data_IF_528899513642
#
_entry.id   IF_528899513642
#
_cell.length_a   1.000
_cell.length_b   1.000
_cell.length_c   1.000
_cell.angle_alpha   90.00
_cell.angle_beta   90.00
_cell.angle_gamma   90.00
#
_symmetry.space_group_name_H-M   'P 1'
#
loop_
_entity.id
_entity.type
_entity.pdbx_description
1 polymer ?
#
# COMPACT_ATOMS: atom_id res chain seq x y z
N UNK A 1 16.10 -3.62 4.17
CA UNK A 1 15.25 -2.71 4.65
C UNK A 1 14.35 -3.29 5.71
N UNK A 2 14.27 -2.84 6.45
CA UNK A 2 12.58 -2.81 7.75
C UNK A 2 11.44 -2.68 6.68
N UNK A 3 10.60 -2.94 7.75
CA UNK A 3 9.14 -2.35 7.33
C UNK A 3 8.78 -0.96 7.21
N UNK A 4 9.65 -0.58 8.72
CA UNK A 4 9.17 0.92 8.88
C UNK A 4 9.75 2.09 7.80
N UNK A 5 11.25 1.38 7.84
CA UNK A 5 11.81 1.95 6.08
C UNK A 5 10.60 2.01 4.71
N UNK A 6 10.25 0.96 4.35
CA UNK A 6 9.39 0.54 3.42
C UNK A 6 7.80 1.78 3.90
N UNK A 7 7.53 1.51 5.27
CA UNK A 7 6.77 2.31 5.30
C UNK A 7 6.44 4.14 4.93
N UNK A 8 7.92 4.32 5.44
CA UNK A 8 8.26 5.68 5.19
C UNK A 8 8.35 6.16 3.59
N UNK A 9 9.33 5.11 2.92
CA UNK A 9 9.07 5.70 1.57
C UNK A 9 8.02 5.45 0.96
N UNK A 10 6.87 4.21 0.89
CA UNK A 10 5.55 4.53 0.80
C UNK A 10 4.78 6.16 1.02
N UNK A 11 5.16 6.43 2.31
CA UNK A 11 4.11 7.37 2.31
C UNK A 11 4.76 8.30 1.96
N UNK A 12 5.97 8.61 1.81
CA UNK A 12 6.95 10.08 1.09
C UNK A 12 6.43 10.26 -0.44
N UNK A 13 5.86 8.79 -1.00
CA UNK A 13 5.85 8.48 -2.66
C UNK A 13 3.85 9.28 -2.89
N UNK A 14 3.42 8.92 -1.22
CA UNK A 14 2.23 8.82 -1.46
C UNK A 14 1.46 10.27 -1.77
N UNK A 15 2.24 11.32 -1.27
CA UNK A 15 1.97 12.60 -1.30
C UNK A 15 1.70 12.77 -2.66
N UNK A 16 3.21 12.42 -4.00
CA UNK A 16 2.68 12.81 -5.34
C UNK A 16 2.21 12.13 -5.98
N UNK A 17 1.53 11.25 -5.61
CA UNK A 17 0.50 9.98 -6.42
C UNK A 17 -0.88 10.52 -5.75
N UNK A 18 -1.23 10.84 -4.33
CA UNK A 18 -2.65 11.89 -4.41
C UNK A 18 -2.27 12.64 -5.01
N UNK A 19 -1.56 13.96 -4.77
CA UNK A 19 -1.46 15.19 -5.50
C UNK A 19 -2.48 15.65 -4.59
N UNK A 20 -3.58 16.46 -5.50
CA UNK A 20 -5.13 17.14 -5.22
C UNK A 20 -5.96 16.37 -4.84
N UNK A 21 -5.69 14.76 -4.77
CA UNK A 21 -6.82 13.53 -5.01
C UNK A 21 -7.38 13.91 -3.63
N UNK A 22 -8.98 14.34 -3.08
CA UNK A 22 -10.02 14.41 -2.24
C UNK A 22 -10.08 12.93 -1.88
N UNK A 23 -9.06 12.12 -1.47
CA UNK A 23 -9.93 10.44 -1.14
C UNK A 23 -9.49 11.19 0.47
N UNK A 24 -10.85 10.00 0.90
CA UNK A 24 -10.75 9.84 2.38
C UNK A 24 -11.56 8.48 2.78
N UNK A 25 -11.00 7.96 3.98
CA UNK A 25 -11.36 6.46 4.08
C UNK A 25 -9.82 5.68 4.53
N UNK A 26 -10.13 4.18 4.25
CA UNK A 26 -9.10 3.62 4.55
C UNK A 26 -9.51 2.50 3.08
N UNK A 27 -7.91 2.08 3.11
CA UNK A 27 -7.56 1.04 2.20
C UNK A 27 -6.23 -0.22 2.90
N UNK A 28 -7.15 -0.74 2.82
CA UNK A 28 -6.20 -2.24 4.21
C UNK A 28 -5.39 -3.12 3.05
N UNK A 29 -4.12 -3.60 3.23
CA UNK A 29 -3.37 -4.57 2.11
C UNK A 29 -3.00 -5.38 2.92
N UNK A 30 -3.05 -6.73 2.62
CA UNK A 30 -2.52 -7.85 3.22
C UNK A 30 -1.23 -8.44 2.09
N UNK A 31 0.01 -9.00 2.60
CA UNK A 31 0.84 -9.66 1.55
C UNK A 31 2.00 -10.58 2.42
N UNK A 32 2.58 -11.18 2.05
CA UNK A 32 3.26 -12.48 2.69
C UNK A 32 4.58 -12.13 2.34
N UNK A 33 5.70 -12.34 2.95
CA UNK A 33 7.57 -12.14 3.07
C UNK A 33 7.59 -13.33 3.00
N UNK A 34 8.75 -14.00 2.14
CA UNK A 34 8.74 -15.32 2.06
C UNK A 34 10.19 -15.17 2.94
N UNK A 35 11.20 -16.47 3.19
CA UNK A 35 12.54 -16.59 4.09
C UNK A 35 13.61 -15.51 3.41
N UNK A 36 13.17 -15.54 2.08
CA UNK A 36 14.27 -14.83 0.90
C UNK A 36 14.02 -13.35 1.08
N UNK A 37 12.75 -12.31 1.66
CA UNK A 37 12.54 -11.42 1.68
C UNK A 37 11.58 -11.02 0.67
N UNK A 38 11.25 -12.00 -0.22
CA UNK A 38 10.41 -11.56 -1.16
C UNK A 38 8.91 -11.76 -0.58
N UNK A 39 8.08 -10.24 -1.41
CA UNK A 39 6.89 -9.77 -1.00
C UNK A 39 6.05 -10.62 -2.14
N UNK A 40 4.88 -11.56 -1.59
CA UNK A 40 3.96 -12.06 -2.49
C UNK A 40 2.95 -11.77 -1.91
N UNK A 41 1.74 -12.56 -2.95
CA UNK A 41 0.26 -12.43 -2.78
C UNK A 41 -0.12 -11.30 -1.99
N UNK A 42 0.40 -10.51 -2.89
CA UNK A 42 -0.57 -8.72 -2.41
C UNK A 42 -1.90 -8.79 -2.79
N UNK A 43 -2.54 -8.42 -2.10
CA UNK A 43 -4.34 -8.51 -1.20
C UNK A 43 -4.39 -7.41 -1.02
N UNK A 44 -5.91 -6.51 -1.38
CA UNK A 44 -6.53 -5.44 -0.72
C UNK A 44 -7.53 -6.36 -0.22
N UNK A 45 -7.92 -6.15 1.69
CA UNK A 45 -8.45 -6.68 2.29
C UNK A 45 -9.93 -6.17 2.11
N UNK A 46 -9.88 -4.30 2.26
CA UNK A 46 -10.88 -3.74 2.41
C UNK A 46 -10.40 -2.41 1.87
N UNK A 47 -11.03 -1.99 0.77
CA UNK A 47 -11.12 -0.60 0.60
C UNK A 47 -12.49 0.12 0.74
N UNK A 48 -12.52 1.42 1.89
CA UNK A 48 -13.73 2.20 1.75
C UNK A 48 -13.14 3.41 1.52
N UNK A 49 -12.47 3.56 0.99
CA UNK A 49 -12.00 5.13 0.25
C UNK A 49 -12.83 5.53 -0.64
N UNK A 50 -13.29 7.03 -0.54
CA UNK A 50 -13.70 7.34 -1.36
C UNK A 50 -13.48 8.64 -1.78
N UNK A 51 -14.16 8.99 -3.22
CA UNK A 51 -13.57 10.49 -3.71
C UNK A 51 -15.05 11.21 -4.44
N UNK A 52 -15.23 12.33 -4.76
CA UNK A 52 -15.90 12.73 -5.99
C UNK A 52 -16.12 11.90 -7.02
N UNK A 53 -17.37 11.35 -7.77
CA UNK A 53 -17.46 10.46 -8.55
C UNK A 53 -16.91 11.13 -10.07
N UNK A 54 -16.18 11.90 -10.02
CA UNK A 54 -15.78 11.72 -11.42
C UNK A 54 -13.98 11.84 -11.21
N UNK A 55 -14.01 11.36 -10.12
CA UNK A 55 -12.36 11.41 -9.75
C UNK A 55 -12.13 9.51 -9.30
N UNK A 56 -12.84 9.08 -9.62
CA UNK A 56 -12.99 7.32 -9.03
C UNK A 56 -11.71 6.53 -10.20
N UNK A 57 -11.94 7.27 -10.98
CA UNK A 57 -10.75 6.70 -11.88
C UNK A 57 -9.52 6.92 -11.23
N UNK A 58 -9.30 8.26 -10.93
CA UNK A 58 -7.59 8.13 -10.13
C UNK A 58 -7.76 7.54 -8.87
N UNK A 59 -8.59 7.84 -8.10
CA UNK A 59 -8.39 6.91 -6.75
C UNK A 59 -8.10 5.59 -6.98
N UNK A 60 -9.01 4.64 -8.26
CA UNK A 60 -8.63 3.47 -8.44
C UNK A 60 -6.96 3.59 -8.91
N UNK A 61 -6.62 4.24 -9.72
CA UNK A 61 -5.49 4.37 -9.96
C UNK A 61 -4.03 4.38 -9.03
N UNK A 62 -4.48 5.38 -8.20
CA UNK A 62 -3.59 5.35 -6.85
C UNK A 62 -3.54 4.16 -5.94
N UNK A 63 -4.81 3.18 -5.64
CA UNK A 63 -4.90 1.93 -4.88
C UNK A 63 -4.21 0.99 -5.81
N UNK A 64 -4.05 0.76 -7.09
CA UNK A 64 -3.57 0.14 -7.89
C UNK A 64 -2.28 0.62 -7.84
N UNK A 65 -1.38 1.91 -7.80
CA UNK A 65 -0.07 2.40 -7.49
C UNK A 65 0.59 1.54 -6.27
N UNK A 66 -0.28 1.75 -4.88
CA UNK A 66 -0.03 1.67 -4.01
C UNK A 66 0.23 0.08 -4.18
N UNK A 67 -0.88 -1.11 -4.29
CA UNK A 67 -0.75 -2.73 -4.38
C UNK A 67 1.08 -2.61 -5.47
N UNK A 68 1.10 -2.42 -6.66
CA UNK A 68 2.13 -2.55 -7.14
C UNK A 68 3.46 -2.21 -6.27
N UNK A 69 3.34 -1.01 -5.92
CA UNK A 69 4.87 -0.42 -4.89
C UNK A 69 5.03 -1.65 -3.95
N UNK A 70 3.80 -2.23 -3.28
CA UNK A 70 4.03 -2.80 -2.32
C UNK A 70 4.56 -4.42 -2.77
N UNK A 71 4.18 -4.64 -3.72
CA UNK A 71 4.73 -5.37 -4.50
C UNK A 71 6.00 -5.53 -5.42
N UNK A 72 6.49 -4.62 -5.56
CA UNK A 72 7.83 -4.78 -5.28
C UNK A 72 8.71 -4.53 -4.44
N UNK A 73 8.32 -4.51 -3.04
CA UNK A 73 9.10 -4.72 -2.26
C UNK A 73 10.06 -5.99 -1.50
N UNK A 74 11.19 -5.64 -1.30
CA UNK A 74 12.19 -6.54 -1.09
C UNK A 74 12.85 -6.29 0.72
N UNK A 75 13.09 -7.20 1.36
CA UNK A 75 13.47 -7.22 2.68
C UNK A 75 14.41 -8.15 2.49
N UNK A 76 15.49 -8.13 3.99
CA UNK A 76 16.62 -9.05 3.57
C UNK A 76 16.02 -10.32 4.05
N UNK A 77 16.64 -11.40 4.35
CA UNK A 77 16.96 -12.94 4.97
C UNK A 77 15.96 -12.82 5.97
N UNK A 78 14.58 -13.54 6.27
CA UNK A 78 14.32 -13.60 7.07
C UNK A 78 13.86 -15.10 7.94
N UNK A 79 13.73 -15.14 9.43
CA UNK A 79 14.00 -16.26 10.34
C UNK A 79 12.47 -17.52 9.63
N UNK A 80 11.73 -16.65 9.47
CA UNK A 80 9.84 -17.63 8.62
C UNK A 80 9.38 -16.36 7.65
N UNK A 81 8.70 -17.38 7.24
CA UNK A 81 7.13 -16.46 6.26
C UNK A 81 6.42 -15.75 7.42
N UNK A 82 6.58 -14.65 6.76
CA UNK A 82 5.37 -13.83 7.90
C UNK A 82 4.28 -13.36 7.00
N UNK A 83 2.99 -13.14 7.37
CA UNK A 83 1.97 -12.37 7.06
C UNK A 83 2.19 -11.10 7.09
N UNK A 84 1.76 -9.96 6.66
CA UNK A 84 1.83 -8.51 7.11
C UNK A 84 0.36 -7.95 6.51
N UNK A 85 0.31 -6.95 7.54
CA UNK A 85 -1.18 -6.00 7.03
C UNK A 85 -1.10 -4.67 7.34
N UNK A 86 -1.18 -3.95 6.25
CA UNK A 86 -0.97 -3.03 5.93
C UNK A 86 -2.41 -2.10 6.21
N UNK A 87 -2.88 -1.14 6.97
CA UNK A 87 -3.98 -0.50 7.07
C UNK A 87 -3.19 1.14 6.31
N UNK A 88 -3.52 1.91 5.65
CA UNK A 88 -3.45 2.54 5.03
C UNK A 88 -4.76 3.84 5.24
N UNK A 89 -4.38 4.98 6.03
CA UNK A 89 -5.89 5.75 6.68
C UNK A 89 -5.44 6.88 5.80
N UNK A 90 -6.96 7.72 4.97
CA UNK A 90 -6.78 9.14 4.71
C UNK A 90 -7.16 9.64 5.45
N UNK A 91 -7.33 10.89 5.72
CA UNK A 91 -7.87 12.27 6.52
C UNK A 91 -7.92 13.10 4.96
N UNK A 92 -8.78 14.05 5.19
CA UNK A 92 -9.34 14.88 5.00
C UNK A 92 -8.42 15.92 5.64
#
# INVERSE_FOLDING_TARGET
RTLAARIEELTGALGEWIGALPIAGLASFAFDVDKRGRVARVAILSDTTRVPAAEERARKAVVRKIRAAIGQWSFGPQRGTSRVTLPLVFER
#
